data_IF_199917687644
#
_entry.id   IF_199917687644
#
_cell.length_a   1.000
_cell.length_b   1.000
_cell.length_c   1.000
_cell.angle_alpha   90.00
_cell.angle_beta   90.00
_cell.angle_gamma   90.00
#
_symmetry.space_group_name_H-M   'P 1'
#
loop_
_entity.id
_entity.type
_entity.pdbx_description
1 polymer ?
#
# COMPACT_ATOMS: atom_id res chain seq x y z
N UNK A 1 -22.82 -14.32 -9.55
CA UNK A 1 -22.08 -15.01 -8.73
C UNK A 1 -21.41 -13.95 -7.24
N UNK A 2 -22.09 -14.38 -6.47
CA UNK A 2 -21.47 -13.80 -5.13
C UNK A 2 -20.18 -13.72 -5.06
N UNK A 3 -19.33 -12.70 -4.79
CA UNK A 3 -17.60 -12.63 -4.96
C UNK A 3 -17.12 -13.11 -3.77
N UNK A 4 -17.28 -14.80 -3.78
CA UNK A 4 -16.87 -15.51 -2.72
C UNK A 4 -15.78 -15.35 -1.83
N UNK A 5 -15.35 -15.80 -1.08
CA UNK A 5 -14.21 -16.15 0.11
C UNK A 5 -12.97 -16.20 -0.63
N UNK A 6 -12.90 -16.34 -2.38
CA UNK A 6 -11.86 -16.82 -3.14
C UNK A 6 -10.45 -16.37 -2.64
N UNK A 7 -10.06 -14.90 -1.89
CA UNK A 7 -9.06 -14.31 -1.52
C UNK A 7 -8.71 -14.49 -0.09
N UNK A 8 -9.33 -15.62 0.62
CA UNK A 8 -9.62 -15.57 1.51
C UNK A 8 -7.67 -16.41 2.19
N UNK A 9 -7.82 -17.88 1.28
CA UNK A 9 -6.59 -18.57 1.16
C UNK A 9 -5.72 -17.57 0.76
N UNK A 10 -5.23 -16.79 0.25
CA UNK A 10 -3.97 -15.35 0.17
C UNK A 10 -4.33 -14.70 1.09
N UNK A 11 -4.99 -13.73 1.87
CA UNK A 11 -5.01 -12.85 3.35
C UNK A 11 -4.82 -13.70 4.21
N UNK A 12 -4.16 -13.37 5.11
CA UNK A 12 -3.81 -13.26 7.00
C UNK A 12 -4.69 -12.51 7.45
N UNK A 13 -5.99 -13.14 8.55
CA UNK A 13 -7.11 -12.46 8.97
C UNK A 13 -6.63 -12.55 10.26
N UNK A 14 -5.09 -12.84 10.68
CA UNK A 14 -5.42 -12.44 12.61
C UNK A 14 -5.14 -11.09 12.72
N UNK A 15 -4.99 -10.32 11.33
CA UNK A 15 -5.60 -8.82 12.33
C UNK A 15 -6.82 -8.04 12.32
N UNK A 16 -7.98 -9.22 11.16
CA UNK A 16 -9.29 -8.74 11.25
C UNK A 16 -9.90 -8.00 11.96
N UNK A 17 -9.67 -9.11 13.79
CA UNK A 17 -10.53 -8.41 14.81
C UNK A 17 -10.04 -6.71 15.02
N UNK A 18 -8.85 -6.87 15.23
CA UNK A 18 -7.94 -5.76 15.64
C UNK A 18 -8.14 -4.24 14.53
N UNK A 19 -8.13 -4.81 12.96
CA UNK A 19 -8.80 -4.12 12.09
C UNK A 19 -10.01 -2.86 12.44
N UNK A 20 -11.01 -4.78 12.41
CA UNK A 20 -12.31 -4.02 13.10
C UNK A 20 -12.81 -3.23 13.67
N UNK A 21 -12.35 -3.20 14.83
CA UNK A 21 -12.27 -2.42 16.12
C UNK A 21 -11.57 -0.97 15.61
N UNK A 22 -10.70 -1.22 14.79
CA UNK A 22 -10.35 0.33 14.33
C UNK A 22 -12.10 1.20 13.01
N UNK A 23 -12.95 0.76 13.32
CA UNK A 23 -14.22 0.91 12.33
C UNK A 23 -14.46 1.86 12.33
N UNK A 24 -14.14 3.42 12.91
CA UNK A 24 -14.43 4.60 12.49
C UNK A 24 -13.59 4.99 11.63
N UNK A 25 -12.48 4.66 11.30
CA UNK A 25 -11.65 4.65 10.79
C UNK A 25 -11.13 4.07 9.40
N UNK A 26 -11.82 2.64 9.51
CA UNK A 26 -11.65 2.17 8.24
C UNK A 26 -12.27 1.32 7.74
N UNK A 27 -12.61 2.13 6.43
CA UNK A 27 -14.03 1.43 6.00
C UNK A 27 -13.92 -0.13 5.22
N UNK A 28 -12.77 -0.14 4.37
CA UNK A 28 -12.07 -1.32 3.64
C UNK A 28 -10.40 -2.25 4.32
N UNK A 29 -10.56 -3.05 4.66
CA UNK A 29 -9.47 -3.88 5.34
C UNK A 29 -8.23 -4.04 4.57
N UNK A 30 -7.39 -4.09 5.00
CA UNK A 30 -6.52 -4.00 4.18
C UNK A 30 -6.11 -5.39 4.13
N UNK A 31 -5.42 -5.34 2.75
CA UNK A 31 -4.92 -6.90 2.07
C UNK A 31 -3.25 -6.85 2.78
N UNK A 32 -3.12 -8.24 3.70
CA UNK A 32 -1.69 -8.40 4.36
C UNK A 32 -1.85 -9.87 3.70
N UNK A 33 -0.65 -10.10 3.40
CA UNK A 33 -0.15 -11.22 2.81
C UNK A 33 0.15 -12.67 3.85
N UNK A 34 -0.24 -13.53 3.35
CA UNK A 34 -0.32 -14.91 4.50
C UNK A 34 1.22 -14.93 5.09
N UNK A 35 2.20 -14.42 4.19
CA UNK A 35 3.58 -15.26 4.87
C UNK A 35 4.05 -13.25 5.45
N UNK A 36 3.16 -12.28 5.46
CA UNK A 36 3.71 -10.98 6.28
C UNK A 36 4.04 -11.04 7.82
N UNK A 37 3.23 -11.71 8.75
CA UNK A 37 3.72 -11.51 9.87
C UNK A 37 4.80 -12.69 10.43
N UNK A 38 5.09 -13.47 9.51
CA UNK A 38 6.50 -14.14 9.67
C UNK A 38 7.83 -13.37 9.38
N UNK A 39 7.72 -12.53 8.64
CA UNK A 39 8.77 -11.59 8.13
C UNK A 39 9.79 -10.62 9.47
N UNK A 40 10.71 -10.56 9.65
CA UNK A 40 11.56 -9.53 10.07
C UNK A 40 10.70 -8.28 10.33
N UNK A 41 10.80 -7.63 11.12
CA UNK A 41 10.32 -6.04 10.74
C UNK A 41 10.42 -4.98 9.65
N UNK A 42 12.20 -5.21 9.78
CA UNK A 42 13.18 -4.70 8.31
C UNK A 42 12.16 -5.36 6.73
N UNK A 43 12.04 -6.15 7.09
CA UNK A 43 11.28 -7.15 5.99
C UNK A 43 9.35 -6.59 5.73
N UNK A 44 9.00 -6.20 6.75
CA UNK A 44 7.31 -5.80 6.57
C UNK A 44 7.18 -4.86 5.77
N UNK A 45 6.89 -4.71 4.78
CA UNK A 45 6.39 -3.74 4.12
C UNK A 45 5.35 -3.17 3.91
N UNK A 46 4.29 -2.20 3.75
CA UNK A 46 3.23 -1.85 3.93
C UNK A 46 3.13 -1.07 2.35
N UNK A 47 2.64 -1.00 1.71
CA UNK A 47 2.30 -0.46 0.41
C UNK A 47 0.79 0.32 0.40
N UNK A 48 1.30 1.52 0.01
CA UNK A 48 -0.28 2.65 0.63
C UNK A 48 -0.11 3.72 -0.56
N UNK A 49 -1.57 3.07 -1.34
CA UNK A 49 -2.21 3.66 -2.31
C UNK A 49 -3.42 4.88 -1.49
N UNK A 50 -3.89 5.40 -2.69
CA UNK A 50 -4.22 6.76 -2.24
C UNK A 50 -6.05 6.21 -2.11
N UNK A 51 -6.60 5.68 -3.03
CA UNK A 51 -8.12 6.04 -3.05
C UNK A 51 -8.42 4.62 -3.87
N UNK A 52 -9.92 4.47 -3.64
CA UNK A 52 -10.95 3.56 -4.87
C UNK A 52 -11.88 4.53 -5.16
N UNK A 53 -12.17 4.26 -6.15
CA UNK A 53 -13.18 5.08 -7.39
C UNK A 53 -14.26 4.39 -7.53
N UNK A 54 -15.20 4.97 -8.29
CA UNK A 54 -16.21 4.55 -8.91
C UNK A 54 -16.10 4.35 -10.45
N UNK A 55 -16.07 3.55 -10.91
CA UNK A 55 -16.07 3.52 -12.21
C UNK A 55 -17.39 3.04 -13.38
N UNK A 56 -17.12 3.04 -14.58
CA UNK A 56 -17.78 2.19 -15.35
C UNK A 56 -16.90 1.40 -16.14
N UNK A 57 -18.26 0.08 -16.69
CA UNK A 57 -17.87 -0.96 -17.02
C UNK A 57 -19.12 -1.25 -17.69
N UNK A 58 -18.64 -1.68 -19.34
CA UNK A 58 -20.23 -2.12 -20.32
C UNK A 58 -20.85 -3.38 -19.31
N UNK A 59 -20.63 -3.99 -18.55
CA UNK A 59 -21.04 -5.35 -17.81
C UNK A 59 -21.34 -5.13 -16.92
N UNK A 60 -21.16 -3.62 -15.91
CA UNK A 60 -21.74 -3.42 -14.23
C UNK A 60 -22.34 -2.10 -14.38
N UNK A 61 -23.51 -2.67 -13.84
CA UNK A 61 -24.55 -0.99 -13.47
C UNK A 61 -24.02 -0.47 -12.18
N UNK A 62 -24.41 0.93 -12.47
CA UNK A 62 -24.12 1.75 -10.89
C UNK A 62 -23.99 0.89 -9.89
N UNK A 63 -25.22 0.10 -9.58
CA UNK A 63 -25.71 -0.33 -8.47
C UNK A 63 -25.01 -1.42 -7.86
N UNK A 64 -24.22 -2.04 -8.99
CA UNK A 64 -23.53 -3.24 -8.41
C UNK A 64 -22.22 -2.99 -8.02
N UNK A 65 -21.56 -1.66 -8.87
CA UNK A 65 -20.22 -1.06 -8.72
C UNK A 65 -20.48 -0.76 -7.28
N UNK A 66 -21.44 -0.20 -6.48
CA UNK A 66 -21.90 0.77 -5.11
C UNK A 66 -21.72 -1.14 -4.41
N UNK A 67 -22.19 -1.70 -4.83
CA UNK A 67 -22.41 -3.36 -3.76
C UNK A 67 -20.83 -3.10 -3.80
N UNK A 68 -20.13 -3.14 -4.72
CA UNK A 68 -18.62 -3.78 -4.46
C UNK A 68 -17.61 -2.59 -3.58
N UNK A 69 -18.21 -1.20 -4.07
CA UNK A 69 -17.53 -0.44 -2.53
C UNK A 69 -17.85 -0.22 -1.54
N UNK A 70 -19.21 -0.57 -1.37
CA UNK A 70 -20.10 -0.96 -0.05
C UNK A 70 -19.63 -2.24 0.79
N UNK A 71 -18.53 -2.81 0.29
CA UNK A 71 -18.33 -4.36 0.55
C UNK A 71 -16.73 -4.17 1.78
N UNK A 72 -16.40 -4.39 2.84
CA UNK A 72 -15.49 -3.58 3.72
C UNK A 72 -13.86 -4.91 2.90
N UNK A 73 -14.38 -5.78 2.21
CA UNK A 73 -13.11 -7.20 1.55
C UNK A 73 -12.77 -5.79 0.40
N UNK A 74 -13.57 -5.16 -0.43
CA UNK A 74 -12.94 -4.49 -1.61
C UNK A 74 -11.82 -4.31 -2.21
N UNK A 75 -10.69 -3.89 -0.73
CA UNK A 75 -9.27 -3.81 -1.46
C UNK A 75 -8.74 -5.22 -1.25
N UNK A 76 -9.18 -6.05 -0.44
CA UNK A 76 -8.56 -7.30 -1.10
C UNK A 76 -8.84 -8.24 -2.27
N UNK A 77 -10.00 -7.70 -2.78
CA UNK A 77 -10.54 -8.58 -3.82
C UNK A 77 -9.58 -7.32 -5.13
N UNK A 78 -9.42 -6.41 -4.66
CA UNK A 78 -8.86 -5.80 -5.96
C UNK A 78 -7.01 -6.05 -6.24
N UNK A 79 -6.33 -6.15 -4.31
CA UNK A 79 -5.09 -7.05 -4.32
C UNK A 79 -5.04 -8.34 -4.76
N UNK A 80 -6.30 -9.26 -4.57
CA UNK A 80 -6.21 -10.56 -5.07
C UNK A 80 -6.40 -10.45 -6.17
N UNK A 81 -7.51 -10.26 -7.36
CA UNK A 81 -7.43 -10.36 -9.14
C UNK A 81 -6.31 -9.23 -9.48
N UNK A 82 -5.64 -7.93 -9.10
CA UNK A 82 -4.87 -7.58 -9.65
C UNK A 82 -2.88 -7.96 -9.48
N UNK A 83 -3.20 -8.00 -8.34
CA UNK A 83 -1.67 -8.23 -7.73
C UNK A 83 -1.47 -9.56 -7.11
N UNK A 84 -2.59 -10.20 -6.79
CA UNK A 84 -1.69 -11.87 -6.57
C UNK A 84 -1.63 -12.49 -7.79
N UNK A 85 -2.89 -12.73 -8.09
CA UNK A 85 -3.20 -13.54 -9.40
C UNK A 85 -2.85 -12.87 -11.14
N UNK A 86 -2.38 -13.59 -11.90
CA UNK A 86 -2.57 -13.08 -12.98
C UNK A 86 -3.28 -12.59 -14.27
N UNK A 87 -4.20 -11.87 -14.26
CA UNK A 87 -5.79 -11.99 -14.92
C UNK A 87 -4.92 -11.72 -16.38
N UNK A 88 -5.70 -11.92 -17.36
CA UNK A 88 -5.57 -11.67 -18.98
C UNK A 88 -4.65 -9.80 -18.86
N UNK A 89 -5.88 -8.91 -18.08
CA UNK A 89 -5.51 -7.87 -17.98
C UNK A 89 -4.84 -7.08 -16.85
N UNK A 90 -3.62 -7.35 -16.31
CA UNK A 90 -3.75 -7.07 -15.14
C UNK A 90 -3.69 -4.75 -15.15
N UNK A 91 -3.64 -4.38 -13.84
CA UNK A 91 -4.07 -2.93 -13.57
C UNK A 91 -1.64 -2.66 -13.92
N UNK A 92 -1.67 -1.77 -14.67
CA UNK A 92 -0.60 -0.89 -15.36
C UNK A 92 0.05 -0.51 -13.40
N UNK A 93 -0.90 -0.26 -12.29
CA UNK A 93 -0.31 0.16 -10.88
C UNK A 93 0.21 -1.44 -10.31
N UNK A 94 -0.37 -2.73 -10.50
CA UNK A 94 0.24 -3.39 -9.87
C UNK A 94 1.48 -3.80 -10.60
N UNK A 95 1.79 -4.43 -11.75
CA UNK A 95 2.43 -4.83 -13.02
C UNK A 95 4.04 -3.76 -12.83
N UNK A 96 3.68 -2.54 -13.11
CA UNK A 96 4.92 -1.60 -12.55
C UNK A 96 5.57 -1.56 -11.25
N UNK A 97 4.18 -1.17 -10.13
CA UNK A 97 4.96 -1.63 -8.90
C UNK A 97 5.59 -3.08 -8.62
N UNK A 98 5.40 -3.84 -8.94
CA UNK A 98 6.09 -5.57 -9.16
C UNK A 98 7.38 -5.31 -9.42
N UNK A 99 7.65 -5.15 -11.23
CA UNK A 99 8.66 -4.27 -11.65
C UNK A 99 9.88 -3.80 -10.97
N UNK A 100 9.56 -2.31 -10.49
CA UNK A 100 10.26 -1.94 -9.66
C UNK A 100 10.57 -2.58 -8.23
N UNK A 101 10.11 -3.31 -7.22
CA UNK A 101 10.48 -4.09 -6.38
C UNK A 101 11.31 -4.47 -6.91
N UNK A 102 10.94 -5.82 -7.78
CA UNK A 102 12.10 -7.02 -7.94
C UNK A 102 13.54 -6.10 -9.03
N UNK A 103 13.29 -4.99 -9.42
CA UNK A 103 13.67 -4.29 -10.69
C UNK A 103 14.15 -5.01 -11.70
N UNK A 104 13.08 -6.15 -12.27
CA UNK A 104 13.20 -7.15 -13.32
C UNK A 104 11.65 -7.01 -13.54
N UNK A 105 11.38 -7.72 -15.04
CA UNK A 105 10.49 -8.51 -15.27
C UNK A 105 10.38 -9.72 -14.55
N UNK A 106 9.02 -10.07 -13.93
CA UNK A 106 8.36 -10.97 -13.06
C UNK A 106 7.36 -11.90 -13.70
N UNK A 107 7.95 -13.27 -13.00
CA UNK A 107 7.21 -14.61 -13.18
C UNK A 107 5.80 -14.15 -12.81
N UNK A 108 4.62 -15.32 -13.06
CA UNK A 108 3.18 -15.25 -11.81
C UNK A 108 3.82 -15.81 -10.32
N UNK A 109 4.18 -16.65 -10.25
CA UNK A 109 4.89 -17.06 -8.30
C UNK A 109 5.78 -16.39 -8.15
N UNK A 110 6.68 -15.25 -8.76
CA UNK A 110 7.07 -13.85 -7.89
C UNK A 110 6.13 -12.97 -7.97
N UNK A 111 5.17 -12.76 -8.71
CA UNK A 111 3.83 -11.84 -8.20
C UNK A 111 3.33 -12.45 -7.11
N UNK A 112 2.72 -13.56 -7.28
CA UNK A 112 2.36 -14.41 -5.45
C UNK A 112 3.13 -14.15 -4.47
N UNK A 113 4.23 -14.37 -4.99
CA UNK A 113 5.07 -14.12 -3.48
C UNK A 113 5.45 -12.68 -2.79
N UNK A 114 5.12 -11.70 -3.76
CA UNK A 114 5.71 -10.61 -3.48
C UNK A 114 4.37 -10.36 -2.81
N UNK A 115 3.07 -10.46 -3.50
CA UNK A 115 1.72 -10.31 -2.62
C UNK A 115 1.35 -10.92 -1.34
N UNK A 116 2.02 -12.11 -1.35
CA UNK A 116 1.31 -13.01 0.04
C UNK A 116 2.45 -12.70 0.98
N UNK A 117 3.92 -11.89 1.14
CA UNK A 117 4.73 -10.99 1.92
C UNK A 117 4.26 -9.64 2.34
N UNK A 118 3.68 -8.32 1.53
CA UNK A 118 3.39 -7.41 1.97
C UNK A 118 1.46 -7.36 2.40
N UNK A 119 1.66 -5.98 3.23
CA UNK A 119 0.33 -5.15 3.00
C UNK A 119 -0.23 -4.02 2.18
N UNK A 120 -1.12 -4.00 2.24
CA UNK A 120 -2.17 -2.96 1.25
C UNK A 120 -3.10 -2.07 1.87
N UNK A 121 -2.81 -1.57 1.67
CA UNK A 121 -4.51 -0.23 2.10
C UNK A 121 -4.42 0.68 1.18
N UNK A 122 -5.82 1.10 0.93
CA UNK A 122 -5.55 2.69 0.12
C UNK A 122 -6.18 3.44 1.65
N UNK A 123 -5.55 4.68 1.96
CA UNK A 123 -5.36 5.62 3.09
C UNK A 123 -7.23 5.96 2.58
N UNK A 124 -7.12 6.83 1.81
CA UNK A 124 -8.29 7.38 1.55
C UNK A 124 -9.87 6.35 1.72
N UNK A 125 -10.70 6.11 3.03
CA UNK A 125 -11.40 5.26 3.12
C UNK A 125 -13.37 5.17 2.48
N UNK A 126 -13.42 6.29 1.46
CA UNK A 126 -14.17 6.73 0.74
C UNK A 126 -14.40 6.46 -0.74
N UNK A 127 -15.21 5.83 -1.43
CA UNK A 127 -15.18 5.77 -2.79
C UNK A 127 -14.98 7.61 -3.40
N UNK A 128 -13.92 7.81 -4.17
CA UNK A 128 -14.13 9.02 -5.21
C UNK A 128 -14.85 8.77 -6.11
N UNK A 129 -15.32 10.16 -6.82
CA UNK A 129 -16.27 10.16 -7.98
C UNK A 129 -15.57 9.59 -9.40
N UNK A 130 -14.46 10.00 -9.06
CA UNK A 130 -13.66 9.57 -10.23
C UNK A 130 -12.01 9.85 -10.29
N UNK A 131 -11.12 8.83 -10.76
CA UNK A 131 -9.57 8.92 -11.08
C UNK A 131 -8.98 10.43 -11.05
N UNK A 132 -10.06 11.15 -11.66
CA UNK A 132 -9.98 12.89 -11.77
C UNK A 132 -10.15 13.82 -10.72
N UNK A 133 -11.14 13.30 -9.59
CA UNK A 133 -11.38 13.62 -8.41
C UNK A 133 -10.53 13.57 -7.43
N UNK A 134 -10.24 14.48 -6.45
CA UNK A 134 -9.20 15.07 -5.27
C UNK A 134 -9.76 14.84 -4.01
N UNK A 135 -9.24 13.97 -3.26
CA UNK A 135 -9.44 13.67 -1.63
C UNK A 135 -9.67 15.40 -0.75
N UNK A 136 -10.79 15.96 -0.25
CA UNK A 136 -10.82 16.33 1.02
C UNK A 136 -9.61 16.99 1.89
N UNK A 137 -9.74 17.94 2.50
CA UNK A 137 -9.22 17.99 3.69
C UNK A 137 -9.39 17.24 4.59
N UNK A 138 -10.34 17.23 4.77
CA UNK A 138 -11.04 16.25 6.02
C UNK A 138 -10.48 14.70 5.35
N UNK A 139 -10.84 14.55 4.16
CA UNK A 139 -10.30 12.97 3.98
C UNK A 139 -9.22 12.78 4.28
N UNK A 140 -7.70 13.97 4.41
CA UNK A 140 -6.70 13.70 4.35
C UNK A 140 -6.56 13.47 6.02
N UNK A 141 -7.19 14.40 6.48
CA UNK A 141 -7.09 14.01 8.46
C UNK A 141 -7.43 12.62 8.21
N UNK A 142 -8.60 12.58 8.12
CA UNK A 142 -8.71 10.68 8.13
C UNK A 142 -7.71 9.62 7.88
N UNK A 143 -7.36 9.86 6.22
CA UNK A 143 -6.66 9.14 5.74
C UNK A 143 -5.34 9.32 6.41
N UNK A 144 -4.59 9.99 7.48
CA UNK A 144 -3.74 10.03 8.23
C UNK A 144 -3.52 9.59 9.70
N UNK A 145 -5.01 9.51 10.40
CA UNK A 145 -5.25 9.00 11.51
C UNK A 145 -5.27 7.34 11.30
N UNK A 146 -6.19 6.97 10.15
CA UNK A 146 -6.60 5.62 9.46
C UNK A 146 -4.79 4.98 9.34
N UNK A 147 -3.76 5.80 8.88
CA UNK A 147 -2.51 5.29 8.60
C UNK A 147 -1.82 4.63 9.88
N UNK A 148 -2.08 5.76 10.96
CA UNK A 148 -1.35 5.66 12.31
C UNK A 148 -2.04 4.40 12.88
N UNK A 149 -3.16 4.34 12.79
CA UNK A 149 -3.71 3.51 13.74
C UNK A 149 -3.18 1.80 12.85
N UNK A 150 -3.37 2.06 11.19
CA UNK A 150 -2.87 0.71 10.63
C UNK A 150 -1.48 0.36 10.82
N UNK A 151 -0.23 0.97 10.86
CA UNK A 151 0.90 0.55 11.09
C UNK A 151 1.10 0.70 12.79
N UNK A 152 0.48 1.10 13.72
CA UNK A 152 0.42 0.25 15.30
C UNK A 152 -0.14 -0.91 14.81
N UNK A 153 -0.93 -1.24 14.39
CA UNK A 153 -1.10 -3.19 14.18
C UNK A 153 -0.71 -4.19 13.14
N UNK A 154 -0.15 -3.33 12.36
CA UNK A 154 0.86 -4.05 11.06
C UNK A 154 1.95 -3.89 11.35
N UNK A 155 2.86 -2.87 12.21
CA UNK A 155 4.27 -2.89 12.52
C UNK A 155 5.13 -2.85 11.90
N UNK A 156 4.78 -2.08 10.39
CA UNK A 156 5.79 -2.68 9.38
C UNK A 156 7.30 -1.62 9.66
N UNK A 157 8.11 -2.11 9.09
CA UNK A 157 9.73 -1.21 8.76
C UNK A 157 9.55 -0.72 8.12
N UNK A 158 8.97 -0.35 6.81
CA UNK A 158 9.06 0.49 6.00
C UNK A 158 7.25 0.39 4.89
N UNK A 159 6.91 1.48 4.59
CA UNK A 159 6.03 1.76 3.89
C UNK A 159 6.04 2.68 2.55
N UNK A 160 5.53 1.96 1.54
CA UNK A 160 5.79 2.86 0.37
C UNK A 160 4.42 3.36 -0.13
N UNK A 161 4.59 4.53 -0.40
CA UNK A 161 3.23 5.38 -0.89
C UNK A 161 3.81 5.45 -2.46
N UNK A 162 2.39 5.14 -3.19
CA UNK A 162 2.26 5.29 -4.57
C UNK A 162 1.54 6.55 -4.78
N UNK A 163 2.41 7.39 -4.61
CA UNK A 163 2.23 8.99 -4.90
C UNK A 163 2.85 10.17 -4.26
N UNK A 164 3.59 11.06 -4.96
CA UNK A 164 4.32 12.08 -4.03
C UNK A 164 3.55 13.52 -3.69
N UNK A 165 2.20 12.97 -4.26
CA UNK A 165 0.88 14.01 -3.79
C UNK A 165 0.54 13.75 -2.29
N UNK A 166 0.54 12.75 -2.08
CA UNK A 166 0.27 12.22 -0.87
C UNK A 166 1.16 13.40 0.35
N UNK A 167 1.97 13.37 0.11
CA UNK A 167 2.99 14.31 0.77
C UNK A 167 2.70 15.65 0.98
N UNK A 168 2.25 16.18 0.18
CA UNK A 168 1.37 17.72 0.38
C UNK A 168 1.04 17.93 1.54
N UNK A 169 0.47 17.24 2.36
CA UNK A 169 -0.47 17.09 4.05
C UNK A 169 0.06 17.25 4.93
N UNK A 170 1.64 17.85 5.40
CA UNK A 170 2.61 17.53 6.15
C UNK A 170 2.05 17.58 7.89
N UNK A 171 0.98 19.25 8.05
CA UNK A 171 0.57 19.40 9.31
C UNK A 171 -0.62 18.55 9.47
N UNK A 172 -1.39 17.87 8.99
CA UNK A 172 -2.67 16.75 9.03
C UNK A 172 -1.52 15.91 9.52
N UNK A 173 -0.84 15.26 8.87
CA UNK A 173 0.33 14.12 9.18
C UNK A 173 0.97 14.20 10.81
N UNK A 174 1.80 15.26 10.46
CA UNK A 174 2.12 15.83 12.36
C UNK A 174 1.14 15.78 13.12
N UNK A 175 -0.36 15.95 12.67
CA UNK A 175 -1.13 15.97 13.94
C UNK A 175 -1.82 15.12 14.63
N UNK A 176 -2.11 13.93 13.00
CA UNK A 176 -2.13 12.37 13.42
C UNK A 176 -1.47 12.03 14.45
N UNK A 177 0.38 11.83 13.33
CA UNK A 177 1.26 11.35 14.20
C UNK A 177 1.27 11.53 15.83
N UNK A 178 0.97 12.98 16.61
CA UNK A 178 1.20 13.34 17.79
C UNK A 178 -0.40 12.66 18.74
N UNK A 179 -1.11 12.30 17.67
CA UNK A 179 -2.77 11.54 18.19
C UNK A 179 -2.53 10.44 18.78
N UNK A 180 -1.63 9.34 17.57
CA UNK A 180 -1.48 8.38 17.76
C UNK A 180 -0.14 8.12 18.61
N UNK A 181 0.89 8.60 19.03
CA UNK A 181 2.09 8.48 19.91
C UNK A 181 2.92 8.63 18.95
N UNK A 182 3.14 8.77 17.74
CA UNK A 182 4.09 8.97 16.77
C UNK A 182 4.89 10.35 16.67
N UNK A 183 6.38 9.95 16.26
CA UNK A 183 6.94 11.18 15.83
C UNK A 183 7.42 11.14 14.57
N UNK A 184 7.84 12.40 14.07
CA UNK A 184 8.17 12.20 12.34
C UNK A 184 9.26 13.09 12.38
N UNK A 185 10.21 12.74 11.51
CA UNK A 185 11.32 13.48 10.49
C UNK A 185 11.22 12.93 9.30
N UNK A 186 11.62 14.56 8.32
CA UNK A 186 10.77 14.76 7.25
C UNK A 186 9.57 15.33 7.46
N UNK A 187 9.08 15.39 6.03
CA UNK A 187 9.90 14.58 4.63
C UNK A 187 10.88 15.56 4.22
N UNK A 188 11.47 14.94 3.76
CA UNK A 188 13.16 15.43 2.54
C UNK A 188 12.81 15.27 1.69
N UNK A 189 13.30 16.00 0.73
CA UNK A 189 13.10 15.80 -1.06
C UNK A 189 14.55 15.29 -1.02
N UNK A 190 14.16 14.33 -2.15
CA UNK A 190 15.47 14.03 -2.65
C UNK A 190 15.67 14.07 -4.62
N UNK A 191 16.59 13.73 -5.00
CA UNK A 191 16.82 14.18 -6.38
C UNK A 191 15.73 13.85 -6.89
N UNK A 192 15.07 14.52 -8.27
CA UNK A 192 13.83 14.45 -9.64
C UNK A 192 14.50 12.99 -10.04
N UNK A 193 13.26 12.10 -10.53
CA UNK A 193 13.13 11.04 -10.98
C UNK A 193 12.00 11.35 -12.34
N UNK A 194 12.81 12.13 -13.43
CA UNK A 194 11.71 12.57 -14.17
C UNK A 194 11.37 14.20 -13.76
N UNK A 195 9.82 14.31 -13.96
CA UNK A 195 9.29 15.20 -13.35
C UNK A 195 8.78 15.41 -11.73
N UNK A 196 8.94 14.37 -11.26
CA UNK A 196 8.29 13.76 -9.44
C UNK A 196 9.78 13.73 -8.89
N UNK A 197 9.54 14.70 -7.78
CA UNK A 197 10.57 14.80 -6.64
C UNK A 197 10.51 13.47 -5.75
N UNK A 198 10.92 12.66 -5.48
CA UNK A 198 10.69 11.91 -3.98
C UNK A 198 10.89 12.40 -2.93
N UNK A 199 9.93 11.76 -2.00
CA UNK A 199 10.27 12.19 -0.43
C UNK A 199 10.70 10.67 0.38
N UNK A 200 11.36 10.96 1.37
CA UNK A 200 11.36 10.09 2.37
C UNK A 200 11.01 10.74 3.53
N UNK A 201 10.23 10.15 4.96
CA UNK A 201 9.99 10.22 6.11
C UNK A 201 10.42 9.45 7.54
N UNK A 202 10.60 9.50 8.23
CA UNK A 202 10.96 8.55 9.28
C UNK A 202 9.50 8.81 10.74
N UNK A 203 8.99 7.70 10.92
CA UNK A 203 8.02 8.12 12.00
C UNK A 203 8.62 6.88 13.19
N UNK A 204 8.34 7.33 14.21
CA UNK A 204 9.06 6.63 15.48
C UNK A 204 7.72 6.48 16.48
N UNK A 205 7.83 5.10 17.26
CA UNK A 205 6.45 5.30 18.16
C UNK A 205 7.19 5.56 19.24
N UNK A 206 6.85 5.90 20.63
CA UNK A 206 7.10 5.65 21.95
C UNK A 206 7.88 4.57 22.23
N UNK A 207 7.89 3.35 21.66
CA UNK A 207 8.59 2.42 22.07
C UNK A 207 9.99 2.50 21.27
N UNK A 208 10.00 3.98 20.30
CA UNK A 208 11.60 3.91 19.82
C UNK A 208 11.70 2.71 18.49
N UNK A 209 10.26 2.20 18.25
CA UNK A 209 10.45 1.89 16.80
C UNK A 209 10.33 2.67 15.39
N UNK A 210 11.44 2.79 14.47
CA UNK A 210 11.05 3.10 13.41
C UNK A 210 10.35 2.61 11.94
N UNK A 211 9.57 3.61 11.16
CA UNK A 211 9.29 2.94 10.10
C UNK A 211 9.57 3.62 9.06
N UNK A 212 10.38 3.38 8.04
CA UNK A 212 10.58 4.21 7.23
C UNK A 212 9.44 4.73 6.12
N UNK A 213 9.21 5.88 5.59
CA UNK A 213 8.39 5.86 4.74
C UNK A 213 9.00 6.48 3.08
N UNK A 214 8.53 5.82 2.08
CA UNK A 214 8.78 5.84 0.73
C UNK A 214 8.31 6.98 -0.12
N UNK A 215 8.00 7.72 -0.64
CA UNK A 215 6.97 8.42 -1.29
C UNK A 215 7.54 8.66 -3.01
N UNK A 216 6.81 7.60 -4.10
CA UNK A 216 7.48 7.63 -4.96
C UNK A 216 6.11 7.67 -6.04
N UNK A 217 6.54 8.50 -7.14
CA UNK A 217 5.86 8.89 -8.27
C UNK A 217 4.29 7.45 -8.40
N UNK A 218 2.85 8.01 -8.66
CA UNK A 218 1.48 6.62 -8.44
C UNK A 218 2.19 5.91 -9.86
N UNK A 219 2.01 4.34 -9.69
CA UNK A 219 2.75 3.48 -10.81
C UNK A 219 1.91 3.44 -11.63
N UNK A 220 0.73 3.68 -11.69
CA UNK A 220 -0.12 3.98 -12.84
C UNK A 220 0.12 5.13 -14.01
N UNK A 221 0.90 6.18 -13.67
CA UNK A 221 1.15 7.21 -14.93
C UNK A 221 2.30 7.86 -14.77
N UNK A 222 2.75 7.42 -16.07
CA UNK A 222 4.20 8.39 -16.16
C UNK A 222 5.20 7.97 -15.31
N UNK A 223 5.22 6.56 -14.85
CA UNK A 223 6.12 5.57 -14.10
C UNK A 223 7.03 4.83 -14.71
N UNK A 224 8.36 5.30 -14.44
CA UNK A 224 9.60 4.34 -15.00
C UNK A 224 9.82 3.21 -14.49
N UNK A 225 9.66 2.10 -14.01
CA UNK A 225 9.81 0.93 -13.36
C UNK A 225 11.28 1.05 -13.02
N UNK A 226 11.96 1.28 -13.95
CA UNK A 226 13.25 1.03 -13.87
C UNK A 226 14.26 2.08 -12.88
N UNK A 227 13.39 3.20 -13.43
CA UNK A 227 14.06 4.54 -12.58
C UNK A 227 14.55 4.54 -10.90
N UNK A 228 12.48 4.20 -10.69
CA UNK A 228 12.14 4.08 -9.50
C UNK A 228 12.34 2.78 -8.64
N UNK A 229 12.27 1.88 -9.54
CA UNK A 229 13.15 0.63 -8.91
C UNK A 229 14.08 0.65 -8.27
N UNK A 230 15.43 1.49 -8.96
CA UNK A 230 16.57 1.93 -8.15
C UNK A 230 16.24 2.69 -7.06
N UNK A 231 15.65 3.44 -7.08
CA UNK A 231 15.67 4.64 -5.91
C UNK A 231 14.86 3.92 -4.82
N UNK A 232 13.46 2.91 -5.28
CA UNK A 232 13.21 1.84 -3.90
C UNK A 232 13.85 0.68 -3.50
N UNK A 233 15.06 0.01 -4.12
CA UNK A 233 16.16 -0.64 -3.93
C UNK A 233 17.23 0.58 -3.18
N UNK A 234 17.40 1.12 -3.25
CA UNK A 234 18.53 2.31 -2.55
C UNK A 234 18.02 2.89 -1.32
N UNK A 235 16.67 2.84 -1.01
CA UNK A 235 16.04 3.00 0.40
C UNK A 235 15.04 2.08 1.43
N UNK A 236 15.16 0.50 0.74
CA UNK A 236 14.71 -0.03 0.94
C UNK A 236 16.21 -1.86 0.73
N UNK A 237 17.13 -1.23 1.82
CA UNK A 237 17.92 -1.89 1.86
C UNK A 237 17.91 -3.44 1.96
N UNK A 238 18.83 -4.37 1.06
CA UNK A 238 18.26 -6.00 1.00
C UNK A 238 16.96 -6.17 0.65
N UNK A 239 15.60 -5.51 0.57
CA UNK A 239 14.49 -5.79 0.59
C UNK A 239 14.34 -6.40 -1.15
N UNK A 240 15.13 -5.98 -1.83
CA UNK A 240 15.34 -6.90 -3.38
C UNK A 240 15.94 -7.75 -3.76
N UNK A 241 16.89 -7.96 -3.12
CA UNK A 241 17.38 -9.51 -2.55
C UNK A 241 17.12 -10.41 -1.71
N UNK A 242 16.23 -9.95 -0.95
CA UNK A 242 15.52 -10.93 -0.39
C UNK A 242 14.34 -11.36 -1.18
N UNK A 243 13.87 -10.66 -1.95
CA UNK A 243 12.67 -11.28 -2.59
C UNK A 243 13.04 -12.23 -3.95
N UNK A 244 14.18 -12.08 -4.12
CA UNK A 244 15.10 -12.51 -5.42
C UNK A 244 15.44 -13.85 -4.78
N UNK A 245 16.19 -14.08 -3.49
CA UNK A 245 16.41 -15.33 -2.88
C UNK A 245 15.58 -16.68 -2.96
N UNK A 246 15.90 -17.56 -3.71
CA UNK A 246 15.39 -18.43 -3.42
C UNK A 246 15.25 -19.55 -2.10
N UNK A 247 13.89 -19.50 -1.64
CA UNK A 247 13.66 -20.16 -0.07
C UNK A 247 14.14 -18.91 1.12
N UNK A 248 14.03 -17.85 0.86
CA UNK A 248 13.99 -16.64 1.90
C UNK A 248 14.95 -16.47 2.98
N UNK A 249 15.99 -17.28 3.11
CA UNK A 249 16.89 -17.26 3.77
C UNK A 249 17.26 -15.68 3.81
N UNK A 250 17.65 -14.77 4.90
CA UNK A 250 18.12 -13.62 5.20
C UNK A 250 19.19 -13.48 4.60
N UNK A 251 20.23 -12.59 4.27
CA UNK A 251 21.19 -12.39 4.50
C UNK A 251 21.66 -12.08 6.06
N UNK A 252 22.82 -12.71 6.35
CA UNK A 252 23.15 -11.91 7.84
C UNK A 252 23.60 -10.76 7.73
#
# INVERSE_FOLDING_TARGET
MAHSDRHRAAVDTRYDEALRSTADQLHWLPWVGTGYTYLPRCQRLLIVGESHYHWTHHSETPVQVKSYLDNPEFTRYFVFDHGFKTPPKPTKFTTALTRALYGRQHSREQKQRLWSSVAYFNRVQRPMASARARPTQKDYQAAWDTFFAVISLLQPGHCLFAGVEICGYTEEMQAAARRHGYTIDGPERRPAIGKTTPRLATVTNAAGEATRLLFIRHPSSFFSWQKWGRFVDEHLPGYRQWLLSVGGEVPA
#
